data_IF_734300014257
#
_entry.id   IF_734300014257
#
_cell.length_a   1.000
_cell.length_b   1.000
_cell.length_c   1.000
_cell.angle_alpha   90.00
_cell.angle_beta   90.00
_cell.angle_gamma   90.00
#
_symmetry.space_group_name_H-M   'P 1'
#
loop_
_entity.id
_entity.type
_entity.pdbx_description
1 polymer ?
#
# COMPACT_ATOMS: atom_id res chain seq x y z
N UNK A 1 -35.97 4.88 -20.66
CA UNK A 1 -34.83 5.88 -20.42
C UNK A 1 -33.47 5.56 -21.16
N UNK A 2 -33.36 6.56 -22.65
CA UNK A 2 -32.46 6.55 -23.38
C UNK A 2 -31.11 7.63 -22.16
N UNK A 3 -30.17 7.00 -21.85
CA UNK A 3 -28.70 7.55 -21.82
C UNK A 3 -28.08 7.63 -22.66
N UNK A 4 -27.80 9.01 -23.13
CA UNK A 4 -27.20 9.20 -23.85
C UNK A 4 -25.60 9.29 -23.62
N UNK A 5 -24.90 8.45 -24.44
CA UNK A 5 -23.27 8.46 -23.83
C UNK A 5 -22.76 9.13 -24.62
N UNK A 6 -22.19 10.58 -24.08
CA UNK A 6 -21.49 11.10 -24.37
C UNK A 6 -20.04 10.40 -25.38
N UNK A 7 -20.01 10.63 -26.38
CA UNK A 7 -19.16 10.29 -27.17
C UNK A 7 -17.71 10.78 -28.02
N UNK A 8 -17.94 12.26 -27.12
CA UNK A 8 -16.52 13.42 -27.60
C UNK A 8 -16.23 13.01 -26.03
N UNK A 9 -14.97 12.09 -26.19
CA UNK A 9 -13.55 13.04 -25.30
C UNK A 9 -13.12 14.55 -25.78
N UNK A 10 -13.21 15.51 -24.73
CA UNK A 10 -12.29 16.93 -25.01
C UNK A 10 -10.76 15.77 -25.49
N UNK A 11 -10.29 16.42 -27.28
CA UNK A 11 -9.28 15.91 -27.70
C UNK A 11 -8.68 17.00 -26.72
N UNK A 12 -7.65 16.54 -25.72
CA UNK A 12 -6.56 16.98 -25.00
C UNK A 12 -5.32 18.02 -26.12
N UNK A 13 -5.65 19.25 -26.11
CA UNK A 13 -4.50 19.75 -27.61
C UNK A 13 -3.06 19.41 -27.53
N UNK A 14 -3.31 18.25 -28.22
CA UNK A 14 -1.73 17.55 -28.18
C UNK A 14 -0.51 18.92 -28.81
N UNK A 15 -1.04 19.97 -28.96
CA UNK A 15 -0.13 21.01 -29.11
C UNK A 15 0.29 21.93 -27.41
N UNK A 16 -0.67 21.96 -26.43
CA UNK A 16 0.01 21.54 -25.69
C UNK A 16 0.84 20.65 -24.84
N UNK A 17 0.14 19.34 -24.98
CA UNK A 17 1.47 18.68 -24.75
C UNK A 17 2.70 18.81 -25.48
N UNK A 18 3.05 19.34 -26.46
CA UNK A 18 4.02 19.15 -26.97
C UNK A 18 5.16 20.34 -26.56
N UNK A 19 4.28 21.64 -26.14
CA UNK A 19 4.71 22.69 -26.04
C UNK A 19 5.61 22.51 -24.60
N UNK A 20 5.03 21.46 -23.33
CA UNK A 20 5.81 20.71 -22.02
C UNK A 20 6.78 19.96 -22.67
N UNK A 21 7.72 20.74 -23.30
CA UNK A 21 9.23 20.32 -23.58
C UNK A 21 9.52 19.89 -21.87
N UNK A 22 9.19 18.50 -21.82
CA UNK A 22 10.00 18.17 -20.37
C UNK A 22 11.16 18.39 -20.59
N UNK A 23 11.58 19.35 -19.60
CA UNK A 23 13.06 19.98 -19.82
C UNK A 23 13.20 18.52 -18.94
N UNK A 24 14.10 17.62 -19.49
CA UNK A 24 15.01 16.39 -18.48
C UNK A 24 15.66 17.53 -17.19
N UNK A 25 15.33 17.53 -16.24
CA UNK A 25 15.81 18.25 -15.28
C UNK A 25 16.92 17.00 -14.84
N UNK A 26 17.70 16.58 -15.66
CA UNK A 26 19.00 15.88 -15.26
C UNK A 26 20.07 16.90 -14.56
N UNK A 27 19.51 16.70 -13.34
CA UNK A 27 20.46 17.69 -12.98
C UNK A 27 21.51 17.28 -12.79
N UNK A 28 23.13 18.01 -13.99
CA UNK A 28 24.22 17.03 -14.15
C UNK A 28 24.51 16.93 -12.79
N UNK A 29 24.71 15.65 -12.14
CA UNK A 29 25.80 15.65 -11.06
C UNK A 29 25.06 14.51 -10.30
N UNK A 30 23.70 14.51 -10.11
CA UNK A 30 22.85 13.81 -9.61
C UNK A 30 22.78 12.12 -9.64
N UNK A 31 23.62 11.94 -8.74
CA UNK A 31 23.44 10.14 -8.43
C UNK A 31 23.17 9.50 -7.92
N UNK A 32 21.63 9.07 -8.16
CA UNK A 32 20.49 8.43 -7.07
C UNK A 32 21.71 7.13 -5.98
N UNK A 33 21.51 7.39 -4.85
CA UNK A 33 21.56 6.49 -4.10
C UNK A 33 20.41 5.70 -3.85
N UNK A 34 20.57 4.42 -4.11
CA UNK A 34 20.16 3.02 -3.75
C UNK A 34 20.13 2.27 -2.67
N UNK A 35 19.00 2.10 -1.77
CA UNK A 35 19.25 1.13 -0.55
C UNK A 35 18.24 0.21 -0.90
N UNK A 36 18.84 -0.85 0.05
CA UNK A 36 17.71 -2.04 -0.14
C UNK A 36 16.67 -1.75 1.08
N UNK A 37 15.56 -1.82 0.65
CA UNK A 37 13.81 -1.35 1.72
C UNK A 37 14.39 -3.20 2.19
N UNK A 38 14.25 -4.15 1.57
CA UNK A 38 13.34 -5.59 1.90
C UNK A 38 13.71 -5.89 0.63
N UNK A 39 13.45 -7.48 0.76
CA UNK A 39 13.38 -8.47 -0.13
C UNK A 39 12.31 -9.46 -0.59
N UNK A 40 11.95 -10.23 -1.55
CA UNK A 40 10.56 -11.07 -1.45
C UNK A 40 10.64 -11.57 -2.56
N UNK A 41 10.40 -12.97 -2.53
CA UNK A 41 10.48 -14.25 -3.60
C UNK A 41 8.99 -13.77 -4.38
N UNK A 42 7.66 -13.11 -3.75
CA UNK A 42 6.91 -12.99 -4.90
C UNK A 42 7.13 -11.48 -5.16
N UNK A 43 6.82 -11.77 -7.13
CA UNK A 43 7.00 -10.76 -7.80
C UNK A 43 5.89 -9.81 -8.54
N UNK A 44 4.75 -10.79 -7.94
CA UNK A 44 3.48 -9.63 -8.24
C UNK A 44 3.39 -8.62 -7.62
N UNK A 45 4.04 -7.36 -7.14
CA UNK A 45 3.83 -6.68 -6.30
C UNK A 45 2.98 -5.51 -6.69
N UNK A 46 2.05 -5.78 -7.70
CA UNK A 46 1.09 -4.58 -8.22
C UNK A 46 0.08 -5.39 -9.02
N UNK A 47 -1.40 -5.12 -9.00
CA UNK A 47 -1.90 -5.71 -10.32
C UNK A 47 -2.88 -4.67 -10.20
N UNK A 48 -3.13 -4.23 -11.64
CA UNK A 48 -3.74 -3.17 -11.77
C UNK A 48 -3.35 -1.50 -11.00
N UNK A 49 -4.30 -1.26 -10.44
CA UNK A 49 -3.49 -0.16 -9.81
C UNK A 49 -3.17 -0.11 -8.64
N UNK A 50 -1.91 0.40 -8.28
CA UNK A 50 -1.35 0.02 -7.38
C UNK A 50 -1.43 1.38 -6.13
N UNK A 51 -1.40 0.56 -4.77
CA UNK A 51 -1.38 0.95 -3.44
C UNK A 51 -0.67 1.98 -3.46
N UNK A 52 -1.02 2.70 -1.93
CA UNK A 52 0.05 3.32 -1.30
C UNK A 52 0.85 2.39 -0.61
N UNK A 53 2.35 2.05 -0.86
CA UNK A 53 2.98 1.45 -0.34
C UNK A 53 3.79 1.73 0.57
N UNK A 54 4.34 3.20 0.47
CA UNK A 54 4.92 4.18 1.15
C UNK A 54 4.22 5.12 1.71
N UNK A 55 5.31 5.97 2.55
CA UNK A 55 4.95 7.31 2.97
C UNK A 55 5.85 8.00 3.68
N UNK A 56 6.11 9.14 3.17
CA UNK A 56 7.06 10.10 3.67
C UNK A 56 6.50 10.90 4.83
N UNK A 57 7.24 11.04 5.96
CA UNK A 57 6.71 11.88 7.46
C UNK A 57 7.07 12.79 7.14
N UNK A 58 6.51 14.52 7.94
CA UNK A 58 7.10 15.33 7.61
C UNK A 58 8.84 15.74 8.76
N UNK A 59 8.76 14.82 9.01
CA UNK A 59 10.36 14.31 9.91
C UNK A 59 10.98 14.29 9.26
N UNK A 60 11.15 13.67 7.99
CA UNK A 60 11.88 12.53 7.04
C UNK A 60 11.99 11.33 7.46
N UNK A 61 11.11 10.61 8.10
CA UNK A 61 11.12 9.40 8.53
C UNK A 61 10.43 8.70 7.33
N UNK A 62 10.28 7.34 6.84
CA UNK A 62 9.67 6.29 5.47
C UNK A 62 8.75 5.28 5.97
N UNK A 63 7.87 4.79 5.93
CA UNK A 63 6.99 3.68 6.10
C UNK A 63 6.92 3.05 5.27
N UNK A 64 7.40 1.71 4.73
CA UNK A 64 7.34 1.29 3.51
C UNK A 64 6.64 -0.13 3.91
N UNK A 65 6.20 -0.31 2.90
CA UNK A 65 5.38 -2.12 2.77
C UNK A 65 5.05 -2.69 1.25
N UNK A 66 5.70 -3.91 1.58
CA UNK A 66 5.47 -4.82 0.10
C UNK A 66 4.97 -6.15 0.40
N UNK A 67 4.34 -6.65 -0.55
CA UNK A 67 3.86 -8.06 -0.55
C UNK A 67 4.96 -9.02 -0.55
N UNK A 68 5.15 -9.71 0.97
CA UNK A 68 6.35 -10.63 1.27
C UNK A 68 6.27 -11.63 1.15
N UNK A 69 6.75 -12.60 0.56
CA UNK A 69 6.63 -14.21 0.23
C UNK A 69 8.25 -14.55 0.80
N UNK A 70 8.37 -14.91 2.01
CA UNK A 70 9.78 -15.53 2.52
C UNK A 70 10.46 -17.13 2.08
N UNK A 71 9.54 -17.41 1.37
CA UNK A 71 9.87 -18.90 0.67
C UNK A 71 9.59 -18.90 -1.45
N UNK A 72 10.13 -19.51 -2.00
CA UNK A 72 9.75 -19.67 -3.36
C UNK A 72 8.99 -21.03 -3.51
N UNK A 73 8.20 -21.21 -3.18
CA UNK A 73 6.86 -22.09 -2.55
C UNK A 73 5.47 -21.93 -3.59
N UNK A 74 5.03 -23.20 -3.93
CA UNK A 74 3.88 -22.80 -4.67
C UNK A 74 2.78 -22.25 -3.95
N UNK A 75 1.91 -21.64 -4.74
CA UNK A 75 0.90 -20.54 -3.67
C UNK A 75 1.70 -19.84 -2.67
N UNK A 76 3.03 -20.04 -2.54
CA UNK A 76 3.84 -18.67 -1.19
C UNK A 76 2.29 -18.63 0.41
N UNK A 77 2.37 -19.73 0.70
CA UNK A 77 1.76 -20.20 2.11
C UNK A 77 2.21 -19.03 3.24
N UNK A 78 3.38 -18.39 3.05
CA UNK A 78 3.70 -17.84 4.04
C UNK A 78 3.57 -16.41 3.71
N UNK A 79 2.96 -15.71 2.52
CA UNK A 79 3.06 -14.71 1.63
C UNK A 79 1.91 -13.99 2.98
N UNK A 80 2.55 -12.51 2.92
CA UNK A 80 1.94 -11.30 3.60
C UNK A 80 2.37 -10.26 3.73
N UNK A 81 2.25 -8.86 4.45
CA UNK A 81 2.85 -7.23 4.36
C UNK A 81 4.13 -7.72 4.81
N UNK A 82 5.36 -7.35 3.96
CA UNK A 82 6.47 -6.93 4.27
C UNK A 82 6.77 -5.77 4.89
N UNK A 83 7.46 -4.76 5.72
CA UNK A 83 7.55 -3.67 6.01
C UNK A 83 8.71 -3.47 6.88
N UNK A 84 8.99 -2.38 6.37
CA UNK A 84 10.59 -1.14 7.01
C UNK A 84 10.27 0.12 7.29
N UNK A 85 11.31 0.34 8.18
CA UNK A 85 11.09 2.06 8.15
C UNK A 85 12.15 2.62 8.57
N UNK A 86 12.53 3.79 7.81
CA UNK A 86 12.87 4.67 7.74
C UNK A 86 13.13 5.45 8.96
N UNK A 87 14.41 6.03 9.75
CA UNK A 87 13.89 6.97 11.07
C UNK A 87 14.92 8.31 10.31
N UNK A 88 15.02 8.58 9.31
CA UNK A 88 15.62 9.67 8.64
C UNK A 88 16.94 9.66 8.98
N UNK A 89 17.75 8.34 9.25
CA UNK A 89 18.74 7.84 9.13
C UNK A 89 19.68 6.73 8.02
N UNK A 90 18.45 6.04 8.84
CA UNK A 90 18.80 4.43 8.04
C UNK A 90 17.78 3.93 7.76
N UNK A 91 17.40 3.03 7.26
CA UNK A 91 16.24 1.82 7.22
C UNK A 91 16.83 0.79 8.10
N UNK A 92 15.26 0.55 9.06
CA UNK A 92 15.59 -0.88 10.07
C UNK A 92 16.21 -1.88 8.98
N UNK A 93 16.66 -3.40 9.78
CA UNK A 93 16.74 -4.22 9.56
C UNK A 93 15.69 -4.81 8.55
N UNK A 94 16.27 -5.46 7.73
CA UNK A 94 15.03 -6.38 6.43
C UNK A 94 14.21 -7.20 7.63
N UNK A 95 12.47 -7.12 7.47
CA UNK A 95 11.94 -8.20 8.19
C UNK A 95 12.42 -9.52 8.04
N UNK A 96 12.34 -9.96 8.85
CA UNK A 96 11.88 -11.61 8.95
C UNK A 96 10.82 -12.80 8.71
N UNK A 97 9.99 -11.35 8.68
CA UNK A 97 8.52 -12.41 8.92
C UNK A 97 7.43 -11.23 8.35
N UNK A 98 6.79 -11.54 7.93
CA UNK A 98 5.39 -10.82 8.04
C UNK A 98 4.65 -10.09 8.88
N UNK A 99 3.52 -8.64 9.19
CA UNK A 99 3.23 -8.05 10.29
C UNK A 99 1.77 -8.86 10.92
N UNK A 100 1.52 -9.69 9.44
CA UNK A 100 0.15 -10.30 9.95
C UNK A 100 0.80 -11.86 10.49
N UNK A 101 -0.46 -12.39 11.14
CA UNK A 101 -0.39 -14.04 11.33
C UNK A 101 -1.05 -14.85 10.53
N UNK A 102 -1.86 -14.32 9.27
CA UNK A 102 -2.34 -14.58 8.60
C UNK A 102 -1.71 -14.66 6.64
N UNK A 103 -2.63 -15.31 6.29
CA UNK A 103 -1.90 -14.96 4.66
C UNK A 103 -2.64 -13.58 4.21
N UNK A 104 -2.14 -12.50 3.75
CA UNK A 104 -2.46 -11.56 2.94
C UNK A 104 -1.95 -11.26 1.78
N UNK A 105 -2.15 -10.48 1.50
CA UNK A 105 -1.73 -9.67 0.20
C UNK A 105 -1.88 -8.11 -0.54
N UNK A 106 -1.45 -7.51 -1.24
CA UNK A 106 -1.60 -6.41 -1.81
C UNK A 106 -1.76 -5.21 -0.62
N UNK A 107 -1.10 -5.05 0.18
CA UNK A 107 -0.90 -3.85 1.14
C UNK A 107 -0.98 -2.53 1.01
N UNK A 108 -1.86 -1.93 1.73
CA UNK A 108 -1.83 -0.53 1.31
C UNK A 108 -1.41 0.17 2.74
N UNK A 109 -0.56 1.46 2.93
CA UNK A 109 0.25 2.27 3.67
C UNK A 109 -0.03 3.61 4.38
N UNK A 110 -0.71 4.02 5.40
CA UNK A 110 -0.77 5.38 5.61
C UNK A 110 -0.29 5.68 7.45
N UNK A 111 0.09 6.77 7.11
CA UNK A 111 0.23 7.38 8.50
C UNK A 111 -1.56 7.19 9.24
N UNK A 112 -1.65 6.96 10.69
CA UNK A 112 -2.84 6.93 11.48
C UNK A 112 -2.77 7.89 12.86
N UNK A 113 -3.15 8.26 13.16
CA UNK A 113 -3.41 10.11 14.17
C UNK A 113 -1.91 10.50 13.66
N UNK A 114 -1.56 10.73 15.24
CA UNK A 114 -0.11 12.18 15.15
C UNK A 114 1.03 11.26 14.79
N UNK A 115 0.94 10.14 15.66
CA UNK A 115 2.14 9.41 15.93
C UNK A 115 2.37 7.78 15.22
N UNK A 116 1.03 7.84 14.79
CA UNK A 116 0.85 6.06 14.57
C UNK A 116 1.11 5.95 13.01
N UNK A 117 0.97 4.43 12.65
CA UNK A 117 0.48 4.11 11.22
C UNK A 117 -0.05 2.92 11.13
N UNK A 118 -0.65 2.18 9.93
CA UNK A 118 -1.76 1.58 9.33
C UNK A 118 -1.18 0.92 8.06
N UNK A 119 -1.19 -0.26 8.29
CA UNK A 119 -1.12 -1.54 7.26
C UNK A 119 -2.92 -2.20 6.84
N UNK A 120 -2.90 -1.85 5.57
CA UNK A 120 -4.66 -2.82 5.24
C UNK A 120 -3.90 -3.91 3.90
N UNK A 121 -4.58 -5.06 4.33
CA UNK A 121 -4.12 -6.02 2.92
C UNK A 121 -5.10 -7.12 2.98
N UNK A 122 -5.96 -7.08 2.24
CA UNK A 122 -6.69 -8.25 1.94
C UNK A 122 -6.19 -10.19 2.56
N UNK A 123 -7.10 -10.77 3.24
CA UNK A 123 -6.69 -11.82 3.10
C UNK A 123 -7.18 -12.92 2.49
N UNK A 124 -6.54 -14.28 2.59
CA UNK A 124 -6.75 -15.17 1.55
C UNK A 124 -7.91 -15.78 1.85
N UNK A 125 -7.97 -16.58 1.06
CA UNK A 125 -9.60 -17.49 0.54
C UNK A 125 -9.95 -18.38 1.59
N UNK A 126 -9.19 -18.39 2.62
CA UNK A 126 -9.94 -19.44 3.80
C UNK A 126 -9.28 -18.87 5.42
N UNK A 127 -10.66 -18.65 5.96
CA UNK A 127 -10.56 -18.42 7.14
C UNK A 127 -10.90 -17.16 7.40
N UNK A 128 -10.46 -16.05 8.16
CA UNK A 128 -10.98 -15.10 8.14
C UNK A 128 -11.28 -13.96 6.58
N UNK A 129 -12.32 -13.92 5.83
CA UNK A 129 -12.06 -13.38 5.18
C UNK A 129 -12.78 -11.95 5.14
N UNK A 130 -11.71 -11.10 4.38
CA UNK A 130 -12.07 -9.84 4.41
C UNK A 130 -10.38 -8.65 4.58
N UNK A 131 -10.71 -7.50 4.81
CA UNK A 131 -9.48 -6.46 5.04
C UNK A 131 -9.10 -6.81 6.20
N UNK A 132 -7.65 -7.16 6.07
CA UNK A 132 -7.04 -7.32 7.86
C UNK A 132 -6.67 -6.05 8.02
N UNK A 133 -6.32 -5.41 8.69
CA UNK A 133 -5.94 -4.38 8.99
C UNK A 133 -5.07 -4.13 10.67
N UNK A 134 -3.91 -3.64 9.94
CA UNK A 134 -2.80 -4.18 10.88
C UNK A 134 -2.27 -2.53 11.26
N UNK A 135 -2.58 -1.86 12.75
CA UNK A 135 -2.27 -0.62 13.52
C UNK A 135 -1.33 -0.38 14.64
N UNK A 136 -0.50 0.64 14.60
CA UNK A 136 0.34 1.08 15.64
C UNK A 136 0.55 2.38 16.30
N UNK A 137 0.52 3.07 17.25
CA UNK A 137 0.00 3.86 18.00
C UNK A 137 1.70 4.96 17.45
N UNK A 138 2.25 4.20 17.23
CA UNK A 138 3.49 4.61 17.60
C UNK A 138 4.52 4.57 15.87
N UNK A 139 4.55 4.92 15.01
CA UNK A 139 5.03 4.73 13.79
C UNK A 139 6.67 4.01 14.23
N UNK A 140 7.29 3.03 13.12
CA UNK A 140 8.60 2.40 13.30
C UNK A 140 8.55 1.45 14.44
N UNK A 141 7.97 1.33 15.28
CA UNK A 141 8.13 0.94 16.67
C UNK A 141 6.64 0.25 17.31
N UNK A 142 6.72 -0.66 18.43
CA UNK A 142 6.05 -1.53 18.78
C UNK A 142 5.44 -2.59 18.16
N UNK A 143 4.37 -2.94 19.01
CA UNK A 143 3.50 -4.12 18.22
C UNK A 143 2.44 -3.64 17.45
N UNK A 144 2.11 -4.50 16.45
CA UNK A 144 0.94 -4.03 15.60
C UNK A 144 -0.68 -4.84 16.32
N UNK A 145 -1.36 -3.91 16.31
CA UNK A 145 -2.62 -4.20 16.94
C UNK A 145 -3.28 -5.01 15.77
N UNK A 146 -4.38 -5.65 16.03
CA UNK A 146 -5.37 -6.33 14.37
C UNK A 146 -6.56 -6.41 14.18
N UNK A 147 -7.22 -6.17 13.44
CA UNK A 147 -8.15 -6.43 12.99
C UNK A 147 -8.77 -6.62 11.77
N UNK A 148 -10.35 -7.42 11.13
CA UNK A 148 -10.55 -7.37 10.61
C UNK A 148 -11.82 -6.83 9.78
N UNK A 149 -11.79 -6.30 8.79
CA UNK A 149 -13.42 -5.34 8.73
C UNK A 149 -14.27 -6.46 7.57
N UNK A 150 -14.87 -7.37 7.88
CA UNK A 150 -15.75 -8.09 6.94
C UNK A 150 -16.74 -7.53 6.00
N UNK A 151 -17.02 -7.45 4.64
CA UNK A 151 -17.58 -6.99 3.62
C UNK A 151 -19.71 -6.82 4.49
N UNK A 152 -20.34 -6.60 3.79
CA UNK A 152 -21.81 -6.36 3.95
C UNK A 152 -22.34 -7.92 3.98
N UNK A 153 -23.21 -8.38 4.74
CA UNK A 153 -23.88 -9.51 4.81
C UNK A 153 -24.38 -10.54 3.39
N UNK A 154 -23.91 -11.74 2.82
CA UNK A 154 -23.46 -12.46 1.74
C UNK A 154 -22.09 -11.94 1.04
N UNK A 155 -22.03 -10.87 1.16
CA UNK A 155 -20.31 -10.15 0.44
C UNK A 155 -19.64 -10.23 1.59
N UNK A 156 -19.10 -11.06 2.47
CA UNK A 156 -18.25 -10.45 3.64
C UNK A 156 -16.62 -10.80 2.85
N UNK A 157 -16.25 -11.60 1.98
CA UNK A 157 -15.61 -11.29 1.06
C UNK A 157 -14.78 -10.03 0.59
N UNK A 158 -14.13 -9.62 0.94
CA UNK A 158 -13.40 -7.97 0.52
C UNK A 158 -12.17 -8.58 -0.22
N UNK A 159 -11.69 -7.85 -0.85
CA UNK A 159 -10.57 -7.73 -2.10
C UNK A 159 -10.11 -6.59 -2.32
N UNK A 160 -8.27 -6.70 -2.59
CA UNK A 160 -7.71 -5.33 -3.19
C UNK A 160 -8.28 -3.78 -2.76
N UNK A 161 -8.05 -3.73 -1.31
CA UNK A 161 -8.12 -2.38 -0.83
C UNK A 161 -7.49 -1.66 -1.34
N UNK A 162 -7.90 -0.58 -1.46
CA UNK A 162 -7.01 0.80 -1.58
C UNK A 162 -7.21 2.11 -0.05
N UNK A 163 -6.43 2.37 0.20
CA UNK A 163 -6.49 2.83 1.42
C UNK A 163 -5.77 3.94 1.98
N UNK A 164 -6.22 5.07 1.92
CA UNK A 164 -5.86 6.64 2.56
C UNK A 164 -6.38 6.87 3.87
N UNK A 165 -5.63 7.95 4.91
CA UNK A 165 -5.91 8.22 6.19
C UNK A 165 -6.14 9.64 5.63
N UNK A 166 -6.68 11.01 5.91
CA UNK A 166 -7.62 11.84 5.94
C UNK A 166 -7.74 12.59 8.00
N UNK A 167 -8.36 13.84 7.49
CA UNK A 167 -8.29 14.54 8.51
C UNK A 167 -7.17 15.40 9.16
N UNK A 168 -6.90 16.52 10.12
CA UNK A 168 -6.27 16.64 10.32
C UNK A 168 -4.59 16.28 11.34
N UNK A 169 -4.85 15.13 11.92
CA UNK A 169 -4.09 14.12 12.47
C UNK A 169 -4.57 12.95 11.89
N UNK A 170 -4.56 12.65 10.40
CA UNK A 170 -4.80 11.57 9.95
C UNK A 170 -6.02 10.43 10.40
N UNK A 171 -6.46 11.20 11.33
CA UNK A 171 -7.75 10.36 12.11
C UNK A 171 -8.33 9.57 11.53
N UNK A 172 -8.61 9.96 10.15
CA UNK A 172 -10.21 9.04 9.52
C UNK A 172 -9.64 8.45 8.39
N UNK A 173 -9.72 6.96 8.29
CA UNK A 173 -9.25 6.19 7.62
C UNK A 173 -10.59 5.80 6.03
N UNK A 174 -10.09 6.18 5.16
CA UNK A 174 -10.64 6.27 4.11
C UNK A 174 -10.19 4.92 3.23
N UNK A 175 -11.29 3.75 2.82
CA UNK A 175 -10.64 2.59 2.04
C UNK A 175 -11.93 2.52 0.80
N UNK A 176 -11.15 1.75 0.11
CA UNK A 176 -12.08 1.00 -1.23
C UNK A 176 -12.04 -0.32 -1.57
N UNK A 177 -12.23 -0.67 -1.16
CA UNK A 177 -12.19 -2.33 -1.37
C UNK A 177 -13.33 -3.07 -2.70
N UNK A 178 -12.80 -4.43 -3.23
CA UNK A 178 -14.16 -4.78 -4.02
C UNK A 178 -15.07 -6.07 -3.07
N UNK A 179 -15.91 -6.38 -3.18
CA UNK A 179 -16.44 -7.72 -2.71
C UNK A 179 -17.00 -8.69 -3.61
N UNK A 180 -16.28 -10.10 -3.05
CA UNK A 180 -15.82 -10.87 -4.18
C UNK A 180 -16.66 -12.25 -3.87
N UNK A 181 -17.57 -12.54 -4.92
CA UNK A 181 -18.71 -13.99 -3.89
C UNK A 181 -17.52 -14.95 -4.31
#
# INVERSE_FOLDING_TARGET
RNISVIKERPLLDQQAFNSQQLNPYVKAGFTPVEEEVGTTWYDDQSNASIQNRLYVYPDGAIGATWILGMNHASGYPDRGTGYNYYDGSSWGPPPSERIEDVHTGWPSYAPLGEDGEIATAHTGATGDVGIHISRRDTKGTGSWNYSVLSGPPDHERMIWNRMVTGGVNHEVVHMIALTAS
#
